data_IF_779308762931
#
_entry.id   IF_779308762931
#
_cell.length_a   1.000
_cell.length_b   1.000
_cell.length_c   1.000
_cell.angle_alpha   90.00
_cell.angle_beta   90.00
_cell.angle_gamma   90.00
#
_symmetry.space_group_name_H-M   'P 1'
#
loop_
_entity.id
_entity.type
_entity.pdbx_description
1 polymer ?
#
# COMPACT_ATOMS: atom_id res chain seq x y z
N UNK A 1 -4.84 -18.94 -19.18
CA UNK A 1 -4.39 -18.50 -18.22
C UNK A 1 -5.75 -19.10 -16.51
N UNK A 2 -5.55 -20.06 -15.61
CA UNK A 2 -6.41 -20.29 -15.01
C UNK A 2 -7.17 -19.42 -13.69
N UNK A 3 -7.74 -18.86 -13.17
CA UNK A 3 -8.13 -18.43 -12.42
C UNK A 3 -7.36 -18.10 -11.16
N UNK A 4 -6.67 -19.39 -11.02
CA UNK A 4 -5.85 -19.39 -9.40
C UNK A 4 -4.27 -18.68 -10.07
N UNK A 5 -3.61 -18.75 -11.26
CA UNK A 5 -2.99 -18.25 -12.37
C UNK A 5 -3.23 -16.41 -11.96
N UNK A 6 -4.53 -16.25 -12.44
CA UNK A 6 -5.01 -15.04 -12.74
C UNK A 6 -5.17 -13.78 -11.32
N UNK A 7 -5.27 -14.55 -10.40
CA UNK A 7 -5.42 -14.45 -8.87
C UNK A 7 -3.88 -14.22 -8.44
N UNK A 8 -3.03 -15.02 -8.79
CA UNK A 8 -1.66 -15.09 -7.67
C UNK A 8 -0.90 -13.31 -8.48
N UNK A 9 -0.99 -13.20 -9.86
CA UNK A 9 -0.62 -11.95 -10.05
C UNK A 9 -1.03 -10.34 -9.38
N UNK A 10 -1.99 -10.99 -8.44
CA UNK A 10 -2.79 -9.43 -7.85
C UNK A 10 -2.42 -9.48 -6.02
N UNK A 11 -1.87 -8.43 -5.82
CA UNK A 11 -1.74 -8.50 -4.41
C UNK A 11 -2.47 -7.01 -4.34
N UNK A 12 -3.40 -7.09 -3.24
CA UNK A 12 -4.87 -6.41 -2.47
C UNK A 12 -4.76 -6.00 -1.81
N UNK A 13 -4.58 -4.89 -1.31
CA UNK A 13 -4.88 -4.28 0.49
C UNK A 13 -5.79 -3.51 0.32
N UNK A 14 -7.26 -4.16 0.95
CA UNK A 14 -8.66 -3.21 0.59
C UNK A 14 -8.18 -2.52 1.93
N UNK A 15 -9.72 -0.93 2.04
CA UNK A 15 -10.06 -0.54 2.91
C UNK A 15 -10.20 -1.34 4.09
N UNK A 16 -10.84 -2.37 4.27
CA UNK A 16 -12.12 -2.72 5.05
C UNK A 16 -11.54 -4.57 5.19
N UNK A 17 -10.10 -4.74 4.88
CA UNK A 17 -9.46 -5.95 5.07
C UNK A 17 -9.27 -6.39 6.40
N UNK A 18 -8.69 -7.56 6.83
CA UNK A 18 -9.06 -7.96 8.48
C UNK A 18 -7.53 -8.87 8.57
N UNK A 19 -6.86 -9.00 10.05
CA UNK A 19 -6.37 -10.12 10.25
C UNK A 19 -6.80 -10.97 10.70
N UNK A 20 -6.22 -12.40 10.90
CA UNK A 20 -6.79 -13.64 11.37
C UNK A 20 -5.98 -13.71 12.83
N UNK A 21 -6.90 -14.61 13.56
CA UNK A 21 -6.44 -15.17 14.76
C UNK A 21 -5.19 -16.13 13.96
N UNK A 22 -3.82 -16.16 14.36
CA UNK A 22 -2.89 -16.67 13.97
C UNK A 22 -1.42 -15.57 14.07
N UNK A 23 -0.11 -16.57 13.40
CA UNK A 23 0.95 -15.80 13.79
C UNK A 23 0.81 -14.42 12.64
N UNK A 24 1.63 -13.18 13.06
CA UNK A 24 2.37 -12.89 12.05
C UNK A 24 2.70 -13.20 10.54
N UNK A 25 3.26 -13.79 10.90
CA UNK A 25 3.91 -14.79 9.34
C UNK A 25 2.91 -15.26 8.70
N UNK A 26 2.19 -16.17 9.35
CA UNK A 26 1.08 -16.83 8.81
C UNK A 26 0.08 -16.07 8.04
N UNK A 27 -0.24 -14.66 9.04
CA UNK A 27 -0.94 -13.57 8.40
C UNK A 27 -0.75 -12.76 7.06
N UNK A 28 1.04 -13.11 6.67
CA UNK A 28 1.54 -12.50 5.58
C UNK A 28 1.72 -13.37 4.78
N UNK A 29 1.58 -14.25 5.22
CA UNK A 29 2.29 -15.91 4.08
C UNK A 29 0.55 -16.35 3.48
N UNK A 30 -0.44 -15.80 4.06
CA UNK A 30 -1.54 -16.10 3.79
C UNK A 30 -2.23 -17.42 3.00
N UNK A 31 -1.47 -18.42 3.69
CA UNK A 31 -1.31 -19.85 2.63
C UNK A 31 -1.13 -19.97 1.24
N UNK A 32 0.09 -18.93 0.91
CA UNK A 32 0.60 -19.14 0.22
C UNK A 32 2.19 -20.21 -0.03
N UNK A 33 2.84 -20.66 -0.54
CA UNK A 33 4.46 -21.20 -0.40
C UNK A 33 5.24 -19.95 -1.04
N UNK A 34 5.62 -19.43 0.45
CA UNK A 34 6.41 -18.33 0.05
C UNK A 34 7.75 -18.59 1.45
N UNK A 35 8.74 -18.40 1.09
CA UNK A 35 10.17 -18.38 1.91
C UNK A 35 9.76 -17.39 2.89
N UNK A 36 10.51 -17.51 4.24
CA UNK A 36 10.39 -16.75 5.07
C UNK A 36 10.94 -14.93 4.78
N UNK A 37 12.32 -15.70 4.00
CA UNK A 37 12.79 -14.13 3.59
C UNK A 37 11.79 -13.20 3.01
N UNK A 38 11.25 -13.91 1.92
CA UNK A 38 10.09 -13.62 1.06
C UNK A 38 9.19 -12.26 2.14
N UNK A 39 8.85 -12.85 2.70
CA UNK A 39 7.54 -12.54 3.82
C UNK A 39 8.42 -11.33 4.70
N UNK A 40 9.76 -11.51 4.78
CA UNK A 40 10.22 -10.58 5.93
C UNK A 40 10.71 -9.56 4.76
N UNK A 41 11.13 -9.56 3.32
CA UNK A 41 11.34 -8.53 2.15
C UNK A 41 9.85 -7.46 2.11
N UNK A 42 9.29 -8.59 2.12
CA UNK A 42 7.62 -7.66 2.00
C UNK A 42 7.14 -6.63 3.18
N UNK A 43 7.40 -7.37 4.55
CA UNK A 43 7.17 -6.93 5.85
C UNK A 43 8.29 -5.22 5.83
N UNK A 44 9.51 -5.11 5.25
CA UNK A 44 10.34 -4.45 5.34
C UNK A 44 9.89 -2.92 3.72
N UNK A 45 9.51 -3.56 3.23
CA UNK A 45 8.68 -2.92 2.47
C UNK A 45 7.56 -1.96 2.52
N UNK A 46 7.20 -2.97 3.55
CA UNK A 46 5.71 -2.25 3.94
C UNK A 46 5.26 -1.50 5.08
N UNK A 47 7.11 -1.11 5.97
CA UNK A 47 7.08 -0.54 6.93
C UNK A 47 7.04 -1.17 8.16
N UNK A 48 6.74 -2.81 8.26
CA UNK A 48 6.18 -3.57 9.20
C UNK A 48 7.12 -3.81 9.76
N UNK A 49 8.68 -4.14 9.21
CA UNK A 49 9.79 -5.17 9.61
C UNK A 49 10.09 -4.66 11.54
N UNK A 50 10.03 -3.37 11.41
CA UNK A 50 10.65 -2.67 12.51
C UNK A 50 10.11 -2.77 13.61
N UNK A 51 8.87 -2.61 13.51
CA UNK A 51 7.29 -3.21 14.65
C UNK A 51 7.55 -4.26 15.00
N UNK A 52 7.96 -5.70 14.14
CA UNK A 52 7.15 -6.60 14.35
C UNK A 52 8.37 -7.04 15.03
N UNK A 53 10.09 -6.85 14.84
CA UNK A 53 11.12 -7.37 15.21
C UNK A 53 11.52 -6.78 16.63
N UNK A 54 10.40 -5.31 16.86
CA UNK A 54 10.45 -5.41 18.28
C UNK A 54 9.85 -5.91 19.17
N UNK A 55 9.01 -7.10 18.55
CA UNK A 55 8.38 -7.98 19.89
C UNK A 55 8.73 -9.12 19.89
N UNK A 56 8.51 -9.54 21.06
CA UNK A 56 9.51 -10.58 21.66
C UNK A 56 9.74 -11.94 20.94
N UNK A 57 8.39 -12.02 20.35
CA UNK A 57 8.29 -13.37 19.06
C UNK A 57 8.60 -13.04 18.25
N UNK A 58 9.15 -11.71 17.36
CA UNK A 58 8.79 -11.47 16.22
C UNK A 58 7.77 -11.43 15.04
N UNK A 59 8.27 -12.44 14.41
CA UNK A 59 7.18 -13.08 13.48
C UNK A 59 6.30 -13.97 13.64
N UNK A 60 6.59 -14.75 15.06
CA UNK A 60 5.89 -15.27 15.55
C UNK A 60 4.95 -15.45 16.48
N UNK A 61 4.78 -13.95 16.54
CA UNK A 61 3.74 -13.35 17.96
C UNK A 61 2.40 -13.14 17.25
N UNK A 62 1.87 -14.21 18.24
CA UNK A 62 0.23 -14.09 17.91
C UNK A 62 -0.81 -13.14 18.06
N UNK A 63 -1.34 -13.10 16.96
CA UNK A 63 -2.52 -11.88 16.69
C UNK A 63 -3.80 -12.53 17.16
N UNK A 64 -4.28 -11.60 17.79
CA UNK A 64 -5.88 -11.91 18.06
C UNK A 64 -6.91 -11.73 16.97
N UNK A 65 -8.12 -12.19 16.68
CA UNK A 65 -8.55 -11.98 15.85
C UNK A 65 -9.40 -10.48 15.39
N UNK A 66 -8.80 -9.93 14.13
CA UNK A 66 -8.82 -8.98 13.95
C UNK A 66 -7.99 -8.23 14.19
N UNK A 67 -6.60 -8.93 14.40
CA UNK A 67 -5.54 -7.96 14.99
C UNK A 67 -6.03 -6.97 16.22
N UNK A 68 -6.76 -7.42 17.24
CA UNK A 68 -7.11 -6.41 18.34
C UNK A 68 -6.11 -5.82 18.97
N UNK A 69 -4.78 -6.21 19.15
CA UNK A 69 -3.71 -6.14 19.76
C UNK A 69 -2.95 -5.45 18.97
N UNK A 70 -3.04 -4.84 18.05
CA UNK A 70 -2.30 -3.99 17.18
C UNK A 70 -2.83 -2.79 17.02
N UNK A 71 -2.03 -1.62 16.91
CA UNK A 71 -2.65 -0.21 16.80
C UNK A 71 -3.32 -0.63 15.28
N UNK A 72 -3.99 0.81 14.54
CA UNK A 72 -4.14 0.30 13.11
C UNK A 72 -3.38 0.86 12.48
N UNK A 73 -2.58 1.70 12.22
CA UNK A 73 -1.26 1.46 11.76
C UNK A 73 -0.26 0.57 11.28
N UNK A 74 -0.02 -0.59 12.12
CA UNK A 74 0.69 -1.72 12.53
C UNK A 74 -0.24 -2.84 11.89
N UNK A 75 -1.51 -2.76 11.91
CA UNK A 75 -2.57 -3.69 11.21
C UNK A 75 -2.54 -3.12 9.25
N UNK A 76 -2.23 -2.18 9.30
CA UNK A 76 -2.49 -1.45 7.81
C UNK A 76 -1.05 -2.04 7.28
N UNK A 77 0.02 -2.07 7.96
CA UNK A 77 1.08 -2.21 7.53
C UNK A 77 0.97 -3.58 7.29
N UNK A 78 0.81 -4.52 7.94
CA UNK A 78 0.57 -6.21 7.84
C UNK A 78 -0.11 -6.28 6.74
N UNK A 79 -1.58 -5.89 6.71
CA UNK A 79 -1.76 -6.44 5.09
C UNK A 79 -1.38 -5.19 3.91
N UNK A 80 -0.83 -4.79 3.79
CA UNK A 80 0.10 -4.27 2.97
C UNK A 80 1.29 -5.40 2.36
N UNK A 81 2.14 -5.37 3.82
CA UNK A 81 2.90 -6.65 3.65
C UNK A 81 2.42 -7.67 2.88
N UNK A 82 0.93 -8.51 3.41
CA UNK A 82 0.16 -9.46 2.68
C UNK A 82 0.36 -9.38 1.13
N UNK A 83 -0.16 -8.34 0.90
CA UNK A 83 -0.29 -7.85 -0.43
C UNK A 83 0.98 -8.07 -1.38
N UNK A 84 2.46 -7.51 -1.05
CA UNK A 84 3.30 -7.23 -1.29
C UNK A 84 3.99 -8.55 -1.23
N UNK A 85 3.96 -9.45 -0.67
CA UNK A 85 4.59 -11.38 -0.10
C UNK A 85 4.42 -12.28 -1.46
N UNK A 86 3.30 -11.64 -2.59
CA UNK A 86 3.12 -12.90 -3.09
C UNK A 86 3.98 -12.40 -4.42
N UNK A 87 5.23 -11.37 -4.73
CA UNK A 87 5.24 -10.55 -5.75
C UNK A 87 4.33 -10.68 -6.80
N UNK A 88 3.09 -9.57 -6.70
CA UNK A 88 2.26 -9.72 -7.55
C UNK A 88 2.69 -8.58 -9.10
N UNK A 89 2.02 -8.91 -9.86
CA UNK A 89 2.29 -8.17 -11.32
C UNK A 89 1.25 -6.60 -11.07
N UNK A 90 0.36 -6.95 -10.19
CA UNK A 90 -0.48 -5.53 -10.40
C UNK A 90 -0.72 -5.79 -8.48
N UNK A 91 -0.42 -4.90 -7.95
CA UNK A 91 -0.35 -4.44 -6.79
C UNK A 91 -1.82 -2.94 -6.93
N UNK A 92 -2.95 -3.12 -5.82
CA UNK A 92 -3.89 -2.82 -5.64
C UNK A 92 -3.82 -2.16 -4.21
N UNK A 93 -3.72 -0.92 -3.81
CA UNK A 93 -3.66 -0.30 -2.54
C UNK A 93 -5.22 0.82 -2.26
N UNK A 94 -6.21 0.16 -1.96
CA UNK A 94 -7.39 0.61 -1.69
C UNK A 94 -7.95 1.51 -0.64
N UNK A 95 -7.25 2.97 -0.62
CA UNK A 95 -6.85 3.72 0.73
C UNK A 95 -6.05 2.99 1.81
N UNK A 96 -5.46 2.07 1.31
CA UNK A 96 -4.18 1.34 2.51
C UNK A 96 -3.37 2.11 2.97
N UNK A 97 -3.48 3.60 2.96
CA UNK A 97 -2.17 4.79 3.31
C UNK A 97 -3.17 5.56 4.34
N UNK A 98 -4.26 5.29 4.64
CA UNK A 98 -5.23 6.50 5.34
C UNK A 98 -4.98 6.38 7.12
N UNK A 99 -4.98 4.83 7.25
CA UNK A 99 -3.98 4.78 8.57
C UNK A 99 -2.74 5.02 9.05
N UNK A 100 -2.32 5.37 8.29
CA UNK A 100 -0.34 5.61 8.40
C UNK A 100 -0.40 7.15 8.44
N UNK A 101 0.72 7.62 9.67
CA UNK A 101 1.29 8.34 9.40
C UNK A 101 1.96 9.01 8.26
N UNK A 102 1.89 10.71 7.81
CA UNK A 102 2.68 11.21 7.03
C UNK A 102 4.21 10.24 6.05
N UNK A 103 5.39 10.28 7.60
CA UNK A 103 6.68 9.86 7.18
C UNK A 103 6.14 8.05 6.97
N UNK A 104 5.62 7.29 7.16
CA UNK A 104 5.44 6.05 7.54
C UNK A 104 4.82 5.76 5.67
N UNK A 105 4.02 6.30 5.50
CA UNK A 105 3.16 6.26 3.93
C UNK A 105 4.24 6.58 3.09
N UNK A 106 5.61 8.07 3.44
CA UNK A 106 6.38 8.49 2.48
C UNK A 106 7.10 7.21 2.18
N UNK A 107 7.63 6.41 3.36
CA UNK A 107 8.75 5.87 3.20
C UNK A 107 8.09 4.49 2.62
N UNK A 108 6.75 4.08 2.27
CA UNK A 108 6.47 2.89 1.91
C UNK A 108 6.40 3.71 0.37
N UNK A 109 6.13 4.34 -0.13
CA UNK A 109 5.47 4.74 -1.61
C UNK A 109 7.19 5.02 -2.07
N UNK A 110 8.48 5.57 -1.09
CA UNK A 110 9.65 5.45 -1.45
C UNK A 110 10.28 3.67 -1.41
N UNK A 111 9.70 3.00 -0.28
CA UNK A 111 9.97 1.22 -1.04
C UNK A 111 9.46 1.19 -2.24
N UNK A 112 8.47 1.50 -2.45
CA UNK A 112 7.56 0.63 -3.73
C UNK A 112 8.50 0.66 -4.59
N UNK A 113 8.78 2.72 -5.14
CA UNK A 113 9.66 3.59 -6.26
C UNK A 113 10.90 2.41 -6.45
N UNK A 114 11.90 2.27 -5.40
CA UNK A 114 13.23 2.18 -5.62
C UNK A 114 12.96 -0.08 -5.92
N UNK A 115 11.72 -0.18 -5.34
CA UNK A 115 12.02 -1.74 -5.65
C UNK A 115 11.54 -1.97 -7.16
N UNK A 116 10.31 -1.02 -7.56
CA UNK A 116 10.12 -0.95 -9.65
C UNK A 116 11.12 -0.70 -10.05
N UNK A 117 12.22 0.80 -10.04
CA UNK A 117 13.58 1.14 -10.14
C UNK A 117 14.16 0.00 -10.23
N UNK A 118 14.69 -1.01 -9.00
CA UNK A 118 15.67 -2.13 -9.64
C UNK A 118 15.15 -3.25 -10.21
N UNK A 119 13.84 -3.34 -10.51
CA UNK A 119 13.61 -4.49 -11.12
C UNK A 119 13.05 -4.09 -13.15
N UNK A 120 14.23 -3.61 -13.19
CA UNK A 120 14.23 -2.63 -14.53
C UNK A 120 13.85 -2.77 -15.58
N UNK A 121 13.79 -4.48 -16.08
CA UNK A 121 13.00 -5.31 -17.20
C UNK A 121 11.65 -5.80 -16.82
N UNK A 122 10.69 -5.90 -17.96
CA UNK A 122 9.35 -6.28 -17.92
C UNK A 122 8.79 -6.72 -16.84
N UNK A 123 9.12 -7.44 -15.48
CA UNK A 123 8.67 -7.46 -15.39
C UNK A 123 8.69 -6.40 -13.47
N UNK A 124 8.37 -5.37 -13.64
CA UNK A 124 7.91 -4.29 -12.55
C UNK A 124 6.47 -4.27 -12.30
N UNK A 125 6.30 -4.52 -10.92
CA UNK A 125 4.87 -4.83 -10.53
C UNK A 125 4.50 -2.94 -10.74
N UNK A 126 3.42 -3.38 -11.63
CA UNK A 126 1.98 -2.11 -11.78
C UNK A 126 1.81 -1.83 -10.02
N UNK A 127 1.42 -0.47 -9.90
CA UNK A 127 0.85 -0.10 -8.46
C UNK A 127 -0.13 0.81 -8.82
N UNK A 128 -1.64 0.25 -8.56
CA UNK A 128 -2.38 1.40 -8.67
C UNK A 128 -3.20 1.64 -7.34
N UNK A 129 -2.81 2.49 -6.48
CA UNK A 129 -3.21 3.67 -5.58
C UNK A 129 -4.51 4.18 -5.60
N UNK A 130 -5.39 3.74 -4.89
CA UNK A 130 -6.93 4.77 -4.10
C UNK A 130 -6.53 5.57 -3.13
N UNK A 131 -6.32 7.04 -3.17
CA UNK A 131 -5.77 7.75 -1.87
C UNK A 131 -7.08 8.99 -2.13
N UNK A 132 -7.14 8.90 -0.71
CA UNK A 132 -7.71 10.42 -0.31
C UNK A 132 -6.94 11.62 -0.20
N UNK A 133 -5.21 11.48 -0.20
CA UNK A 133 -4.40 12.35 -0.08
C UNK A 133 -3.91 12.65 -1.29
N UNK A 134 -3.37 13.52 -1.84
CA UNK A 134 -2.75 14.24 -3.25
C UNK A 134 -0.98 13.95 -2.86
N UNK A 135 -0.78 13.92 -1.98
CA UNK A 135 0.81 13.77 -0.98
C UNK A 135 1.15 12.32 -1.20
N UNK A 136 -0.08 11.47 -1.15
CA UNK A 136 -0.06 10.00 -1.88
C UNK A 136 0.45 9.41 -3.32
N UNK A 137 0.31 10.40 -3.81
CA UNK A 137 -0.45 10.47 -5.48
C UNK A 137 0.39 11.40 -6.69
N UNK A 138 1.10 12.19 -5.93
CA UNK A 138 1.48 13.83 -6.72
C UNK A 138 3.02 12.93 -7.54
N UNK A 139 2.99 12.11 -7.55
CA UNK A 139 4.17 11.13 -8.22
C UNK A 139 4.59 9.94 -8.93
N UNK A 140 2.68 9.56 -9.13
CA UNK A 140 2.36 8.70 -9.69
C UNK A 140 2.68 9.07 -11.15
N UNK A 141 2.82 8.14 -12.47
CA UNK A 141 3.03 8.41 -13.76
C UNK A 141 1.86 8.74 -14.17
N UNK A 142 0.44 8.21 -13.80
CA UNK A 142 -0.95 8.52 -14.17
C UNK A 142 -1.77 8.89 -13.27
N UNK A 143 -2.33 9.48 -12.90
CA UNK A 143 -3.22 10.11 -12.15
C UNK A 143 -4.73 10.29 -12.74
N UNK A 144 -5.39 9.50 -12.58
CA UNK A 144 -7.39 9.17 -12.44
C UNK A 144 -8.13 10.19 -11.74
N UNK A 145 -8.63 11.55 -12.22
CA UNK A 145 -9.56 12.02 -11.37
C UNK A 145 -10.91 11.42 -11.47
N UNK A 146 -11.51 11.07 -10.55
CA UNK A 146 -13.14 10.41 -10.72
C UNK A 146 -14.07 10.98 -10.07
N UNK A 147 -15.19 11.44 -10.55
CA UNK A 147 -16.19 12.19 -9.85
C UNK A 147 -17.79 11.65 -10.16
N UNK A 148 -18.58 10.94 -9.75
CA UNK A 148 -20.01 10.19 -9.92
C UNK A 148 -19.75 9.26 -10.42
N UNK A 149 -18.40 8.24 -10.42
CA UNK A 149 -18.18 7.71 -11.47
C UNK A 149 -17.32 7.37 -12.71
N UNK A 150 -17.75 9.06 -13.20
CA UNK A 150 -17.24 9.46 -14.38
C UNK A 150 -15.56 9.83 -14.29
N UNK A 151 -14.68 9.59 -15.07
CA UNK A 151 -12.96 10.06 -15.07
C UNK A 151 -13.35 11.26 -15.69
N UNK A 152 -12.73 12.64 -15.04
CA UNK A 152 -12.91 13.88 -15.51
C UNK A 152 -11.71 14.46 -15.67
N UNK A 153 -10.79 13.93 -14.98
CA UNK A 153 -9.66 14.55 -15.13
C UNK A 153 -7.95 13.07 -15.58
N UNK A 154 -7.31 13.26 -16.52
CA UNK A 154 -6.14 12.18 -16.42
C UNK A 154 -5.39 12.86 -16.53
N UNK A 155 -4.23 12.86 -16.02
CA UNK A 155 -2.32 12.98 -16.24
C UNK A 155 -1.42 12.58 -15.30
N UNK A 156 -0.28 13.92 -15.49
CA UNK A 156 0.33 13.72 -13.76
C UNK A 156 0.04 14.95 -12.97
N UNK A 157 0.02 14.97 -12.15
CA UNK A 157 0.40 16.27 -10.71
C UNK A 157 0.34 17.94 -11.50
N UNK A 158 1.55 17.97 -12.17
CA UNK A 158 1.37 18.62 -13.14
C UNK A 158 0.60 19.17 -14.17
N UNK A 159 -0.09 18.53 -15.03
CA UNK A 159 -0.79 18.42 -15.81
C UNK A 159 -2.08 18.87 -15.63
N UNK A 160 -2.52 17.94 -14.17
CA UNK A 160 -3.67 18.40 -13.61
C UNK A 160 -4.19 19.59 -12.84
N UNK A 161 -2.82 20.19 -12.35
CA UNK A 161 -2.84 21.54 -11.90
C UNK A 161 -3.25 22.42 -12.61
N UNK A 162 -3.08 22.16 -14.20
CA UNK A 162 -3.23 23.00 -15.06
C UNK A 162 -4.69 22.83 -15.94
N UNK A 163 -5.17 21.50 -15.90
CA UNK A 163 -5.85 21.45 -16.39
C UNK A 163 -7.39 21.07 -16.03
N UNK A 164 -6.98 20.61 -14.71
CA UNK A 164 -8.42 20.10 -13.66
C UNK A 164 -8.61 20.67 -12.46
N UNK A 165 -9.50 21.91 -12.64
CA UNK A 165 -10.23 22.52 -11.13
C UNK A 165 -10.59 21.73 -10.14
N UNK A 166 -10.99 20.70 -10.13
CA UNK A 166 -11.34 19.63 -8.85
C UNK A 166 -9.77 19.39 -8.41
N UNK A 167 -9.33 18.95 -8.95
CA UNK A 167 -7.76 18.30 -8.83
C UNK A 167 -7.30 19.56 -8.27
N UNK A 168 -7.16 20.57 -8.94
CA UNK A 168 -6.23 21.76 -8.05
C UNK A 168 -6.92 22.24 -6.59
N UNK A 169 -8.14 22.72 -6.72
CA UNK A 169 -8.76 22.70 -5.60
C UNK A 169 -8.54 21.42 -4.56
N UNK A 170 -8.56 20.37 -4.44
CA UNK A 170 -7.87 19.66 -3.52
C UNK A 170 -6.69 19.53 -2.92
N UNK A 171 -5.71 19.68 -4.14
CA UNK A 171 -4.42 20.01 -4.07
C UNK A 171 -4.23 21.51 -2.97
N UNK A 172 -4.97 22.24 -3.00
CA UNK A 172 -4.42 23.52 -2.39
C UNK A 172 -5.23 23.27 -1.22
N UNK A 173 -6.55 22.57 -0.62
CA UNK A 173 -7.00 22.59 0.23
C UNK A 173 -6.07 22.30 1.39
N UNK A 174 -5.28 20.32 0.62
CA UNK A 174 -4.78 19.90 1.69
C UNK A 174 -3.70 20.41 1.85
N UNK A 175 -2.60 21.54 0.75
CA UNK A 175 -1.84 21.85 1.07
C UNK A 175 -1.79 23.49 2.24
N UNK A 176 -3.11 23.88 2.26
CA UNK A 176 -3.06 24.81 3.15
C UNK A 176 -3.36 24.50 4.50
N UNK A 177 -3.78 23.87 5.01
CA UNK A 177 -4.05 22.66 5.89
C UNK A 177 -3.06 22.36 6.44
N UNK A 178 -1.95 22.04 6.26
CA UNK A 178 -0.22 21.48 6.49
C UNK A 178 0.55 23.02 6.86
N UNK A 179 -0.03 24.47 7.02
CA UNK A 179 0.35 25.30 7.35
C UNK A 179 0.41 25.99 8.82
N UNK A 180 -0.89 25.03 9.30
CA UNK A 180 -1.39 25.29 10.73
C UNK A 180 -0.86 24.49 11.82
N UNK A 181 -0.23 23.41 11.31
CA UNK A 181 -0.04 22.79 12.50
C UNK A 181 1.53 22.56 12.89
#
# INVERSE_FOLDING_TARGET
>A
MSPAELRSRFGIAMQNDFLYAGTIEDNIRFGRDIPHEQIVHAAAMAQAHGFISALDDGYDHKLTVKGTNLSGGQKQRLLIARALAGNPDILVLDDASSALDYKTDAALRKALREEAEAQKDATATTTVIVAQRVSSIKHADLILVMDQGAVIGCGTHDELNETCSVYREIAESQMGGAILE
#
